data_IF_753505568023
#
_entry.id   IF_753505568023
#
_cell.length_a   1.000
_cell.length_b   1.000
_cell.length_c   1.000
_cell.angle_alpha   90.00
_cell.angle_beta   90.00
_cell.angle_gamma   90.00
#
_symmetry.space_group_name_H-M   'P 1'
#
loop_
_entity.id
_entity.type
_entity.pdbx_description
1 polymer ?
#
# COMPACT_ATOMS: atom_id res chain seq x y z
N UNK A 1 -4.52 -11.56 -12.15
CA UNK A 1 -4.86 -10.29 -11.52
C UNK A 1 -4.95 -8.95 -12.40
N UNK A 2 -3.87 -8.91 -13.57
CA UNK A 2 -4.16 -7.80 -14.48
C UNK A 2 -5.28 -7.35 -15.15
N UNK A 3 -5.91 -8.95 -15.85
CA UNK A 3 -7.45 -8.66 -16.50
C UNK A 3 -8.50 -7.84 -15.36
N UNK A 4 -8.48 -8.00 -13.87
CA UNK A 4 -9.09 -7.31 -13.14
C UNK A 4 -9.40 -5.85 -13.10
N UNK A 5 -7.73 -5.41 -13.46
CA UNK A 5 -7.48 -4.16 -13.12
C UNK A 5 -8.04 -3.54 -14.32
N UNK A 6 -8.27 -4.21 -15.75
CA UNK A 6 -8.94 -3.65 -17.31
C UNK A 6 -10.47 -3.61 -16.79
N UNK A 7 -10.88 -4.30 -16.02
CA UNK A 7 -12.36 -4.49 -15.52
C UNK A 7 -13.07 -3.33 -14.82
N UNK A 8 -12.24 -2.77 -14.17
CA UNK A 8 -12.62 -1.77 -13.33
C UNK A 8 -12.58 0.32 -14.01
N UNK A 9 -13.46 1.03 -14.34
CA UNK A 9 -13.14 2.34 -14.73
C UNK A 9 -12.45 3.33 -14.06
N UNK A 10 -11.15 2.67 -13.98
CA UNK A 10 -9.95 3.46 -13.19
C UNK A 10 -9.22 4.13 -14.78
N UNK A 11 -9.03 5.41 -14.30
CA UNK A 11 -7.49 6.11 -15.48
C UNK A 11 -6.72 5.06 -15.92
N UNK A 12 -6.24 4.74 -16.89
CA UNK A 12 -5.16 4.01 -17.18
C UNK A 12 -3.99 4.43 -17.14
N UNK A 13 -3.70 5.64 -17.05
CA UNK A 13 -2.92 6.62 -16.29
C UNK A 13 -2.29 7.17 -15.14
N UNK A 14 -3.37 6.42 -13.85
CA UNK A 14 -3.45 6.75 -12.83
C UNK A 14 -2.46 4.96 -12.47
N UNK A 15 -2.99 4.04 -12.75
CA UNK A 15 -2.76 2.66 -12.94
C UNK A 15 -1.06 2.70 -13.20
N UNK A 16 -0.85 3.33 -14.75
CA UNK A 16 0.41 3.41 -14.96
C UNK A 16 1.68 3.68 -14.46
N UNK A 17 1.08 4.85 -14.06
CA UNK A 17 1.93 5.72 -13.05
C UNK A 17 2.16 4.59 -11.55
N UNK A 18 1.46 4.26 -11.23
CA UNK A 18 1.85 3.94 -9.91
C UNK A 18 2.21 2.39 -10.09
N UNK A 19 1.90 1.89 -11.72
CA UNK A 19 3.06 0.48 -11.67
C UNK A 19 4.18 0.74 -11.59
N UNK A 20 4.70 2.06 -12.19
CA UNK A 20 6.02 2.52 -13.22
C UNK A 20 7.27 2.01 -11.39
N UNK A 21 7.14 2.29 -10.56
CA UNK A 21 8.27 1.86 -9.73
C UNK A 21 8.11 0.63 -9.55
N UNK A 22 6.92 0.17 -8.46
CA UNK A 22 7.41 -1.28 -8.52
C UNK A 22 7.69 -2.63 -9.73
N UNK A 23 7.56 -1.78 -11.60
CA UNK A 23 8.10 -2.57 -11.97
C UNK A 23 9.48 -2.24 -12.67
N UNK A 24 10.51 -1.05 -11.82
CA UNK A 24 11.57 -0.88 -11.95
C UNK A 24 11.62 -1.78 -11.10
N UNK A 25 11.74 -1.92 -10.13
CA UNK A 25 11.72 -3.07 -8.73
C UNK A 25 11.62 -4.86 -9.14
N UNK A 26 11.07 -4.95 -9.72
CA UNK A 26 10.45 -6.26 -10.61
C UNK A 26 11.64 -6.55 -11.83
N UNK A 27 12.25 -5.61 -12.52
CA UNK A 27 12.66 -5.40 -13.69
C UNK A 27 14.35 -5.85 -13.05
N UNK A 28 14.37 -4.84 -11.77
CA UNK A 28 16.08 -5.43 -11.06
C UNK A 28 16.31 -6.26 -10.60
N UNK A 29 14.82 -7.18 -9.51
CA UNK A 29 15.00 -8.52 -9.35
C UNK A 29 15.00 -9.34 -10.53
N UNK A 30 14.37 -9.25 -11.41
CA UNK A 30 15.05 -10.21 -12.68
C UNK A 30 16.35 -9.89 -12.99
N UNK A 31 16.69 -9.09 -13.52
CA UNK A 31 18.08 -8.89 -13.77
C UNK A 31 19.20 -9.59 -12.85
N UNK A 32 19.11 -9.78 -11.44
CA UNK A 32 19.77 -9.88 -10.35
C UNK A 32 19.73 -11.50 -10.33
N UNK A 33 18.45 -11.95 -10.53
CA UNK A 33 18.61 -13.11 -10.76
C UNK A 33 19.16 -14.11 -11.99
N UNK A 34 18.13 -13.57 -13.23
CA UNK A 34 19.08 -13.88 -14.56
C UNK A 34 20.73 -13.96 -14.42
N UNK A 35 21.28 -13.07 -13.67
CA UNK A 35 22.86 -13.73 -13.78
C UNK A 35 23.33 -14.42 -12.48
N UNK A 36 22.56 -14.52 -11.46
CA UNK A 36 23.02 -15.52 -10.43
C UNK A 36 22.39 -16.65 -10.18
N UNK A 37 21.41 -17.18 -10.66
CA UNK A 37 20.52 -18.71 -10.28
C UNK A 37 20.59 -19.64 -11.63
N UNK A 38 21.03 -20.76 -11.49
CA UNK A 38 21.20 -21.97 -12.28
C UNK A 38 22.37 -22.47 -12.92
N UNK A 39 22.25 -23.78 -13.65
CA UNK A 39 23.59 -24.22 -13.68
C UNK A 39 23.50 -24.48 -15.37
N UNK A 40 22.51 -24.37 -16.14
CA UNK A 40 22.43 -24.31 -17.51
C UNK A 40 22.74 -22.82 -18.12
N UNK A 41 24.17 -22.61 -18.95
CA UNK A 41 24.12 -21.90 -19.54
C UNK A 41 23.97 -21.60 -21.27
N UNK A 42 22.54 -20.51 -21.67
CA UNK A 42 22.05 -20.31 -22.93
C UNK A 42 22.89 -19.22 -23.75
N UNK A 43 23.68 -18.49 -22.84
CA UNK A 43 24.00 -17.24 -23.54
C UNK A 43 25.21 -17.04 -22.44
N UNK A 44 26.22 -17.06 -23.25
CA UNK A 44 27.89 -16.53 -23.17
C UNK A 44 27.96 -15.22 -23.70
N UNK A 45 28.03 -14.12 -23.28
CA UNK A 45 28.23 -13.05 -24.03
C UNK A 45 28.84 -12.41 -23.65
N UNK A 46 30.80 -12.64 -23.41
CA UNK A 46 31.58 -12.22 -23.19
C UNK A 46 31.83 -10.89 -23.38
N UNK A 47 31.32 -9.68 -23.01
CA UNK A 47 31.82 -8.22 -23.04
C UNK A 47 32.69 -8.17 -21.95
N UNK A 48 33.88 -7.95 -22.64
CA UNK A 48 35.15 -7.05 -22.21
C UNK A 48 35.47 -7.80 -20.15
N UNK A 49 35.87 -9.13 -20.06
CA UNK A 49 36.22 -9.50 -19.05
C UNK A 49 35.24 -10.07 -18.14
N UNK A 50 34.33 -10.02 -17.74
CA UNK A 50 33.27 -10.56 -17.57
C UNK A 50 32.37 -11.78 -18.08
N UNK A 51 32.56 -12.67 -17.40
CA UNK A 51 31.70 -13.90 -17.89
C UNK A 51 30.09 -13.57 -17.44
N UNK A 52 28.97 -13.01 -18.46
CA UNK A 52 27.85 -12.51 -18.42
C UNK A 52 27.25 -13.88 -19.30
N UNK A 53 26.87 -14.59 -18.21
CA UNK A 53 26.11 -16.14 -18.65
C UNK A 53 24.75 -16.19 -17.97
N UNK A 54 23.86 -16.06 -19.26
CA UNK A 54 22.78 -16.02 -19.13
C UNK A 54 22.13 -17.27 -18.35
N UNK A 55 21.57 -17.59 -17.59
CA UNK A 55 21.06 -19.19 -16.95
C UNK A 55 19.47 -19.18 -17.45
N UNK A 56 19.34 -19.96 -18.02
CA UNK A 56 17.79 -20.42 -18.61
C UNK A 56 16.40 -20.35 -17.06
N UNK A 57 17.04 -21.20 -16.01
CA UNK A 57 16.53 -21.54 -14.73
C UNK A 57 16.28 -19.67 -14.00
N UNK A 58 17.68 -19.13 -14.09
CA UNK A 58 17.23 -17.71 -13.61
C UNK A 58 16.06 -16.98 -14.14
N UNK A 59 16.35 -17.03 -15.57
CA UNK A 59 15.41 -16.33 -16.32
C UNK A 59 13.23 -16.54 -16.27
N UNK A 60 13.72 -17.95 -15.82
CA UNK A 60 12.77 -18.77 -15.56
C UNK A 60 11.51 -18.54 -14.42
N UNK A 61 13.09 -18.29 -13.23
CA UNK A 61 11.96 -17.90 -11.81
C UNK A 61 12.49 -16.64 -11.69
N UNK A 62 13.01 -15.54 -12.32
CA UNK A 62 12.97 -14.08 -12.77
C UNK A 62 11.64 -14.18 -12.67
N UNK A 63 10.97 -14.27 -14.22
CA UNK A 63 9.87 -14.26 -14.42
C UNK A 63 8.46 -14.50 -13.30
N UNK A 64 8.78 -15.91 -12.50
CA UNK A 64 7.72 -16.02 -11.91
C UNK A 64 7.89 -15.05 -11.02
N UNK A 65 8.58 -14.38 -10.52
CA UNK A 65 8.60 -13.69 -9.05
C UNK A 65 8.24 -11.84 -9.69
N UNK A 66 8.34 -11.94 -11.01
CA UNK A 66 7.86 -10.71 -11.31
C UNK A 66 6.50 -10.69 -11.76
N UNK A 67 5.86 -11.31 -11.88
CA UNK A 67 4.31 -12.19 -12.16
C UNK A 67 3.60 -12.15 -11.09
N UNK A 68 4.03 -12.83 -9.77
CA UNK A 68 3.90 -12.62 -8.43
C UNK A 68 4.09 -11.20 -7.69
N UNK A 69 4.81 -10.52 -7.69
CA UNK A 69 5.27 -9.33 -7.58
C UNK A 69 4.09 -7.83 -8.67
N UNK A 70 4.15 -8.37 -9.73
CA UNK A 70 2.67 -7.11 -10.41
C UNK A 70 1.33 -7.48 -10.10
N UNK A 71 1.11 -9.43 -9.78
CA UNK A 71 -0.31 -9.62 -9.18
C UNK A 71 -0.92 -8.99 -7.98
N UNK A 72 0.46 -9.15 -6.92
CA UNK A 72 -0.12 -8.91 -5.72
C UNK A 72 -0.56 -6.53 -5.73
N UNK A 73 0.67 -6.15 -6.41
CA UNK A 73 0.60 -4.69 -6.83
C UNK A 73 -1.00 -4.29 -7.29
N UNK A 74 -1.00 -5.36 -8.32
CA UNK A 74 -2.63 -4.83 -8.79
C UNK A 74 -4.02 -5.10 -8.01
N UNK A 75 -3.95 -5.85 -7.32
CA UNK A 75 -4.49 -6.21 -5.95
C UNK A 75 -4.53 -4.85 -5.11
N UNK A 76 -3.25 -4.36 -4.90
CA UNK A 76 -3.33 -3.54 -3.68
C UNK A 76 -3.99 -2.05 -4.40
N UNK A 77 -3.55 -2.17 -5.74
CA UNK A 77 -4.10 -0.85 -6.54
C UNK A 77 -5.39 -0.93 -6.62
N UNK A 78 -6.07 -2.29 -6.64
CA UNK A 78 -7.71 -2.46 -6.96
C UNK A 78 -8.45 -2.05 -5.26
N UNK A 79 -7.58 -2.45 -4.64
CA UNK A 79 -7.72 -2.04 -2.90
C UNK A 79 -8.02 -0.99 -2.79
N UNK A 80 -7.78 0.05 -3.21
CA UNK A 80 -6.80 1.51 -2.56
C UNK A 80 -7.94 2.62 -3.57
N UNK A 81 -8.27 2.12 -4.51
CA UNK A 81 -9.10 2.73 -5.66
C UNK A 81 -10.58 2.31 -5.26
N UNK A 82 -11.27 1.19 -4.55
CA UNK A 82 -12.10 0.91 -4.67
C UNK A 82 -12.82 1.24 -3.33
N UNK A 83 -12.25 0.91 -1.98
CA UNK A 83 -12.60 0.73 -1.09
C UNK A 83 -12.16 2.09 0.09
N UNK A 84 -13.19 2.61 -0.15
CA UNK A 84 -13.25 3.69 1.21
C UNK A 84 -12.35 3.42 2.74
N UNK A 85 -11.76 4.38 3.61
CA UNK A 85 -11.50 3.99 4.85
C UNK A 85 -12.27 3.36 5.40
N UNK A 86 -13.72 4.16 5.35
CA UNK A 86 -14.91 3.79 5.84
C UNK A 86 -15.76 1.88 5.92
N UNK A 87 -15.33 1.91 4.67
CA UNK A 87 -15.22 0.36 4.10
C UNK A 87 -14.74 -0.41 4.88
N UNK A 88 -13.19 0.05 4.87
CA UNK A 88 -12.08 -0.81 5.35
C UNK A 88 -12.59 -1.05 6.95
N UNK A 89 -12.91 0.02 7.85
CA UNK A 89 -13.04 -0.12 9.44
C UNK A 89 -14.52 -0.83 9.56
N UNK A 90 -15.66 -0.76 8.40
CA UNK A 90 -16.42 -1.45 8.84
C UNK A 90 -16.32 -2.90 8.25
N UNK A 91 -15.63 -3.37 7.22
CA UNK A 91 -14.81 -4.49 7.03
C UNK A 91 -14.38 -5.20 8.80
N UNK A 92 -12.90 -4.30 8.58
CA UNK A 92 -12.12 -4.61 10.28
C UNK A 92 -13.65 -5.20 11.12
N UNK A 93 -14.49 -4.19 11.66
CA UNK A 93 -15.69 -4.77 12.53
C UNK A 93 -16.07 -6.88 12.00
N UNK A 94 -16.30 -6.73 10.95
CA UNK A 94 -16.63 -8.07 10.74
C UNK A 94 -15.73 -9.28 10.90
N UNK A 95 -14.30 -8.82 11.07
CA UNK A 95 -13.20 -9.51 10.92
C UNK A 95 -13.27 -9.67 13.07
N UNK A 96 -14.00 -8.89 13.58
CA UNK A 96 -13.87 -9.13 14.84
C UNK A 96 -13.20 -8.32 15.76
N UNK A 97 -12.11 -7.38 15.36
CA UNK A 97 -11.51 -6.32 15.55
C UNK A 97 -12.10 -5.78 16.89
N UNK A 98 -11.99 -5.11 17.98
CA UNK A 98 -12.12 -4.51 18.93
C UNK A 98 -12.49 -3.33 18.62
N UNK A 99 -13.83 -2.79 18.95
CA UNK A 99 -14.04 -1.04 18.20
C UNK A 99 -12.84 -0.32 18.85
N UNK A 100 -12.86 -0.24 19.78
CA UNK A 100 -11.55 0.68 20.24
C UNK A 100 -10.37 1.00 19.10
N UNK A 101 -10.20 -0.50 18.43
CA UNK A 101 -8.86 -0.14 17.60
C UNK A 101 -8.97 0.34 16.33
N UNK A 102 -10.71 0.22 15.87
CA UNK A 102 -11.50 0.65 14.67
C UNK A 102 -11.41 2.10 14.71
N UNK A 103 -11.66 2.73 16.48
CA UNK A 103 -12.21 4.38 16.35
C UNK A 103 -10.50 4.92 16.31
N UNK A 104 -9.30 3.81 16.89
CA UNK A 104 -8.24 4.79 16.81
C UNK A 104 -8.13 4.97 15.60
N UNK A 105 -8.16 4.02 14.49
CA UNK A 105 -7.95 4.27 13.06
C UNK A 105 -8.64 4.91 12.50
N UNK A 106 -9.86 5.54 12.94
CA UNK A 106 -10.51 6.57 11.95
C UNK A 106 -10.59 7.95 12.70
N UNK A 107 -10.07 7.74 13.99
CA UNK A 107 -9.04 9.11 14.34
C UNK A 107 -7.74 9.46 13.59
N UNK A 108 -6.50 8.53 13.75
CA UNK A 108 -5.55 8.59 13.26
C UNK A 108 -5.74 8.60 11.73
N UNK A 109 -6.62 8.10 10.48
CA UNK A 109 -6.80 8.89 9.49
C UNK A 109 -7.86 10.47 9.14
N UNK A 110 -8.57 10.91 10.09
CA UNK A 110 -8.86 12.11 10.03
C UNK A 110 -7.79 13.03 10.39
N UNK A 111 -7.04 12.64 11.61
CA UNK A 111 -5.70 13.69 11.80
C UNK A 111 -4.63 13.51 10.61
N UNK A 112 -4.43 12.57 10.18
CA UNK A 112 -3.14 12.84 8.86
C UNK A 112 -3.97 14.26 8.00
N UNK A 113 -5.26 14.08 7.70
CA UNK A 113 -5.41 15.27 6.71
C UNK A 113 -5.19 16.87 7.60
N UNK A 114 -5.93 16.47 8.67
CA UNK A 114 -5.69 18.05 9.58
C UNK A 114 -3.69 18.41 9.92
N UNK A 115 -3.32 17.12 10.13
CA UNK A 115 -1.72 17.74 10.38
C UNK A 115 -0.93 17.83 8.87
N UNK A 116 -1.46 17.10 7.86
CA UNK A 116 -0.84 17.69 6.56
C UNK A 116 -1.24 19.45 6.71
N UNK A 117 -2.58 20.12 7.03
CA UNK A 117 -2.85 21.04 6.56
C UNK A 117 -2.25 22.15 7.90
N UNK A 118 -1.77 21.47 8.70
CA UNK A 118 -0.90 22.30 9.90
C UNK A 118 0.52 22.75 9.31
N UNK A 119 1.46 20.97 8.54
CA UNK A 119 2.64 20.85 8.20
C UNK A 119 2.39 22.15 7.24
N UNK A 120 1.44 22.50 6.29
CA UNK A 120 1.57 23.44 5.25
C UNK A 120 1.67 24.96 5.56
N UNK A 121 1.07 24.72 6.59
CA UNK A 121 0.84 26.14 7.22
C UNK A 121 2.03 26.95 7.76
N UNK A 122 2.52 26.12 8.39
CA UNK A 122 3.92 25.75 9.45
C UNK A 122 5.26 26.16 8.23
N UNK A 123 4.95 25.32 7.70
CA UNK A 123 6.42 25.06 6.28
C UNK A 123 6.06 26.61 5.56
N UNK A 124 5.23 27.42 5.26
CA UNK A 124 4.92 28.64 4.66
C UNK A 124 5.80 29.38 5.11
N UNK A 125 4.94 29.52 6.96
CA UNK A 125 5.77 30.40 7.87
C UNK A 125 7.20 30.66 8.02
N UNK A 126 7.93 29.43 7.91
CA UNK A 126 9.01 29.25 8.06
C UNK A 126 9.82 29.10 6.09
N UNK A 127 9.01 29.28 5.21
CA UNK A 127 9.38 29.68 4.01
C UNK A 127 9.57 31.04 3.94
N UNK A 128 8.44 32.04 4.34
CA UNK A 128 8.99 33.45 4.45
C UNK A 128 9.68 33.84 5.35
N UNK A 129 10.24 32.85 6.62
CA UNK A 129 11.68 33.38 7.27
C UNK A 129 12.92 33.06 6.92
N UNK A 130 12.79 32.87 5.56
CA UNK A 130 13.61 32.55 4.47
C UNK A 130 14.76 31.12 5.59
N UNK A 131 13.85 30.10 6.26
CA UNK A 131 14.00 29.44 7.03
C UNK A 131 14.70 27.65 6.54
N UNK A 132 14.40 27.86 4.79
CA UNK A 132 15.16 26.68 4.31
C UNK A 132 16.58 27.05 3.14
N UNK A 133 16.94 28.37 3.07
CA UNK A 133 17.79 29.01 2.68
C UNK A 133 18.95 28.25 2.38
N UNK A 134 19.41 27.82 3.50
CA UNK A 134 20.62 26.81 3.43
C UNK A 134 20.38 25.40 4.33
N UNK A 135 21.52 24.56 3.64
CA UNK A 135 21.08 23.04 3.99
C UNK A 135 21.13 23.11 5.67
N UNK A 136 21.96 23.98 6.66
CA UNK A 136 22.28 24.04 8.11
C UNK A 136 20.79 24.48 8.48
N UNK A 137 20.09 25.49 7.71
CA UNK A 137 18.82 26.01 8.53
C UNK A 137 17.62 25.14 7.70
N UNK A 138 17.68 24.67 6.61
CA UNK A 138 16.98 23.14 6.25
C UNK A 138 16.47 22.78 7.40
N UNK A 139 17.73 21.59 8.31
CA UNK A 139 17.55 20.78 8.99
C UNK A 139 17.15 21.44 10.21
N UNK A 140 17.79 22.60 10.83
CA UNK A 140 17.18 23.21 11.81
C UNK A 140 15.69 23.32 12.20
N UNK A 141 15.21 24.31 10.50
CA UNK A 141 13.74 24.49 10.46
C UNK A 141 13.18 23.41 10.68
N UNK A 142 13.27 22.06 9.67
CA UNK A 142 12.95 20.65 9.92
C UNK A 142 12.21 19.96 11.35
N UNK A 143 12.99 20.49 11.90
CA UNK A 143 13.06 20.08 13.50
C UNK A 143 12.36 20.76 14.24
N UNK A 144 12.54 22.13 14.08
CA UNK A 144 11.86 22.76 14.54
C UNK A 144 9.86 22.68 14.37
N UNK A 145 9.67 21.98 13.25
CA UNK A 145 8.27 21.97 12.31
C UNK A 145 8.19 20.53 12.80
N UNK A 146 8.73 19.64 13.20
CA UNK A 146 8.79 18.39 13.76
C UNK A 146 8.31 18.83 14.93
N UNK A 147 8.91 19.32 16.13
CA UNK A 147 8.91 19.35 17.18
C UNK A 147 7.23 20.32 17.80
N UNK A 148 7.23 20.85 16.70
CA UNK A 148 5.46 22.01 17.26
C UNK A 148 4.66 21.12 17.25
N UNK A 149 5.02 20.36 15.99
CA UNK A 149 3.76 19.81 15.30
C UNK A 149 3.53 18.46 16.54
N UNK A 150 4.22 17.88 16.77
CA UNK A 150 4.25 16.55 18.33
C UNK A 150 3.49 17.62 19.49
N UNK A 151 3.69 19.03 19.64
CA UNK A 151 3.33 19.54 20.84
C UNK A 151 1.59 19.79 20.20
N UNK A 152 1.67 20.23 19.50
CA UNK A 152 0.04 20.67 19.21
C UNK A 152 -0.75 19.53 18.85
N UNK A 153 -0.03 18.20 18.33
CA UNK A 153 -0.76 16.91 18.50
C UNK A 153 -1.19 16.27 19.44
N UNK A 154 -0.11 16.36 21.24
CA UNK A 154 -0.84 16.30 21.85
C UNK A 154 -1.82 17.01 22.75
N UNK A 155 -1.66 18.00 22.47
CA UNK A 155 -2.85 19.05 22.95
C UNK A 155 -3.73 18.96 22.20
N UNK A 156 -4.14 18.56 20.59
CA UNK A 156 -5.22 17.93 19.95
C UNK A 156 -6.09 17.29 20.92
N UNK A 157 -4.70 15.96 21.02
CA UNK A 157 -5.74 14.67 21.55
C UNK A 157 -6.06 15.14 22.60
N UNK A 158 -5.62 15.55 23.75
CA UNK A 158 -6.45 16.60 25.08
C UNK A 158 -7.61 16.89 24.76
N UNK A 159 -7.69 18.06 23.65
CA UNK A 159 -8.75 18.76 23.24
C UNK A 159 -10.13 17.57 23.05
N UNK A 160 -9.50 16.54 22.24
CA UNK A 160 -10.28 15.56 21.68
C UNK A 160 -10.66 14.79 22.80
N UNK A 161 -10.35 14.49 23.50
CA UNK A 161 -10.28 13.31 24.66
C UNK A 161 -11.73 14.31 25.71
N UNK A 162 -11.55 15.34 26.03
CA UNK A 162 -12.34 16.30 26.45
C UNK A 162 -13.67 16.11 26.31
N UNK A 163 -13.36 16.67 24.61
CA UNK A 163 -14.82 16.61 24.02
C UNK A 163 -15.55 15.17 23.63
N UNK A 164 -14.74 14.42 23.90
CA UNK A 164 -15.38 13.11 23.04
C UNK A 164 -16.07 12.61 25.03
N UNK A 165 -15.75 12.48 25.94
CA UNK A 165 -15.90 12.62 27.16
C UNK A 165 -17.08 13.42 27.65
N UNK A 166 -17.23 14.75 27.68
CA UNK A 166 -18.57 15.49 27.25
C UNK A 166 -19.40 15.16 26.52
N UNK A 167 -19.68 14.74 25.61
CA UNK A 167 -20.33 13.84 24.74
C UNK A 167 -20.87 12.38 25.33
N UNK A 168 -20.36 12.03 26.09
CA UNK A 168 -20.75 10.73 26.67
C UNK A 168 -20.38 9.62 25.77
N UNK A 169 -18.82 9.53 25.49
CA UNK A 169 -18.19 8.67 25.06
C UNK A 169 -17.70 7.70 25.82
N UNK A 170 -18.42 6.52 26.29
CA UNK A 170 -17.82 5.29 27.11
C UNK A 170 -17.09 4.26 26.59
N UNK A 171 -16.12 4.64 25.05
CA UNK A 171 -15.55 3.53 24.79
C UNK A 171 -16.40 2.69 23.77
N UNK A 172 -15.97 2.95 22.53
CA UNK A 172 -16.44 2.42 20.98
C UNK A 172 -17.31 3.14 20.48
N UNK A 173 -17.54 2.59 19.19
CA UNK A 173 -18.81 3.36 18.57
C UNK A 173 -18.35 4.73 17.90
N UNK A 174 -17.78 5.37 17.39
CA UNK A 174 -17.40 6.57 17.30
C UNK A 174 -18.18 6.75 15.57
N UNK A 175 -17.73 5.24 14.57
CA UNK A 175 -18.21 4.79 13.34
C UNK A 175 -19.27 3.98 13.65
N UNK A 176 -20.00 4.74 13.22
CA UNK A 176 -21.54 3.19 13.19
C UNK A 176 -21.63 3.24 11.17
N UNK A 177 -20.48 2.97 10.24
CA UNK A 177 -20.33 2.82 9.39
C UNK A 177 -20.84 0.96 8.82
N UNK A 178 -22.46 1.03 8.59
CA UNK A 178 -22.66 -0.25 8.08
C UNK A 178 -22.19 -0.66 6.42
N UNK A 179 -21.44 -1.74 6.92
CA UNK A 179 -21.75 -2.21 5.62
C UNK A 179 -22.83 -2.95 4.61
N UNK A 180 -22.91 -2.33 3.25
CA UNK A 180 -24.32 -2.04 2.97
C UNK A 180 -24.47 -4.13 2.88
N UNK A 181 -25.31 -4.08 2.60
CA UNK A 181 -25.84 -5.76 2.09
C UNK A 181 -25.05 -6.49 0.70
N UNK A 182 -24.73 -7.86 0.94
CA UNK A 182 -24.01 -8.05 -0.40
C UNK A 182 -24.50 -8.26 -1.60
N UNK A 183 -23.99 -7.62 -2.62
CA UNK A 183 -24.65 -7.70 -3.73
C UNK A 183 -24.84 -9.17 -4.19
N UNK A 184 -25.48 -9.32 -5.63
CA UNK A 184 -25.77 -10.27 -6.56
C UNK A 184 -24.21 -10.96 -7.11
N UNK A 185 -24.09 -9.77 -7.62
CA UNK A 185 -22.10 -9.47 -7.98
C UNK A 185 -21.36 -10.43 -7.39
N UNK A 186 -21.62 -9.67 -5.95
CA UNK A 186 -20.00 -10.13 -5.02
C UNK A 186 -20.49 -11.35 -4.89
N UNK A 187 -21.61 -12.23 -4.81
CA UNK A 187 -21.54 -14.06 -4.72
C UNK A 187 -20.91 -14.23 -5.78
N UNK A 188 -21.62 -14.27 -7.08
CA UNK A 188 -20.78 -14.80 -7.91
C UNK A 188 -18.85 -14.43 -8.13
N UNK A 189 -18.46 -13.61 -7.91
CA UNK A 189 -17.31 -13.15 -7.79
C UNK A 189 -16.75 -13.93 -6.47
N UNK A 190 -16.83 -13.94 -5.55
CA UNK A 190 -16.63 -14.48 -4.65
C UNK A 190 -15.97 -15.88 -4.95
N UNK A 191 -17.67 -17.03 -5.35
CA UNK A 191 -17.36 -18.18 -6.02
C UNK A 191 -16.47 -18.53 -7.11
N UNK A 192 -16.35 -17.82 -7.95
CA UNK A 192 -15.33 -17.82 -9.27
C UNK A 192 -14.58 -17.83 -8.32
N UNK A 193 -13.88 -16.65 -7.41
CA UNK A 193 -12.70 -17.06 -6.72
C UNK A 193 -12.34 -18.16 -5.97
N UNK A 194 -13.38 -18.77 -5.43
CA UNK A 194 -13.04 -19.98 -4.39
C UNK A 194 -12.72 -20.88 -5.52
N UNK A 195 -13.57 -21.39 -7.28
CA UNK A 195 -13.75 -22.09 -7.74
C UNK A 195 -12.28 -22.33 -8.43
N UNK A 196 -11.58 -21.12 -8.76
CA UNK A 196 -10.37 -20.74 -9.26
C UNK A 196 -8.74 -21.11 -8.38
N UNK A 197 -9.13 -20.94 -7.31
CA UNK A 197 -8.62 -21.21 -6.09
C UNK A 197 -8.23 -22.99 -6.00
N UNK A 198 -9.13 -23.32 -6.10
CA UNK A 198 -9.37 -24.66 -5.64
C UNK A 198 -8.79 -25.36 -7.09
N UNK A 199 -9.28 -24.91 -8.22
CA UNK A 199 -8.39 -25.49 -9.00
C UNK A 199 -7.22 -25.51 -9.72
N UNK A 200 -6.18 -24.20 -8.90
CA UNK A 200 -5.29 -23.94 -8.83
C UNK A 200 -4.14 -24.70 -7.98
N UNK A 201 -4.97 -24.87 -6.47
CA UNK A 201 -4.58 -25.89 -5.98
C UNK A 201 -4.52 -27.49 -6.27
N UNK A 202 -5.65 -27.94 -7.10
CA UNK A 202 -5.73 -29.08 -7.47
C UNK A 202 -4.70 -29.18 -8.64
N UNK A 203 -4.33 -28.76 -9.69
CA UNK A 203 -3.24 -28.51 -10.55
C UNK A 203 -1.96 -28.87 -10.17
N UNK A 204 -1.31 -27.87 -8.83
CA UNK A 204 -0.26 -27.94 -8.09
C UNK A 204 0.25 -29.20 -7.15
N UNK A 205 -1.05 -29.88 -6.61
CA UNK A 205 -0.74 -31.26 -6.09
C UNK A 205 -0.48 -32.51 -7.24
N UNK A 206 -0.91 -32.01 -8.20
CA UNK A 206 -0.83 -32.75 -9.88
C UNK A 206 0.60 -32.88 -10.36
N UNK A 207 1.62 -31.47 -9.87
CA UNK A 207 2.48 -31.50 -10.48
C UNK A 207 3.79 -31.54 -9.19
N UNK A 208 3.67 -32.55 -8.15
CA UNK A 208 4.58 -33.19 -6.93
C UNK A 208 4.40 -34.57 -7.11
N UNK A 209 4.84 -35.26 -8.55
CA UNK A 209 5.10 -36.50 -8.05
C UNK A 209 6.32 -36.66 -9.42
#
# INVERSE_FOLDING_TARGET
>A
SFSLLLTVKIPFTAILRSMLLPLSFAVFILLIRGLHEGEKVWLSLSIVGYKLVLKEEGLWNGLQTCSKVLGGISLVILLSFNTTISQLCAGLKWFRVPNTIIDLLALMYRYIFLFLDEVDTMWTAQRTRLGHTSWKNTIKSFGILGGMLVIRAFARAEQTYEAMHARGYEGGGILTATLPPWRKKEYVFVIGIVLVLSFLIYTRHVRVW
#
